data_IF_693299397060
#
_entry.id   IF_693299397060
#
_cell.length_a   1.000
_cell.length_b   1.000
_cell.length_c   1.000
_cell.angle_alpha   90.00
_cell.angle_beta   90.00
_cell.angle_gamma   90.00
#
_symmetry.space_group_name_H-M   'P 1'
#
loop_
_entity.id
_entity.type
_entity.pdbx_description
1 polymer ?
#
# COMPACT_ATOMS: atom_id res chain seq x y z
N UNK A 1 19.38 10.84 -11.85
CA UNK A 1 19.72 11.92 -10.92
C UNK A 1 18.74 13.38 -11.74
N UNK A 2 17.82 13.29 -10.90
CA UNK A 2 16.77 14.59 -11.60
C UNK A 2 16.89 16.28 -11.01
N UNK A 3 17.42 16.47 -11.42
CA UNK A 3 18.00 18.31 -11.14
C UNK A 3 16.72 18.82 -10.80
N UNK A 4 16.40 19.03 -9.39
CA UNK A 4 15.09 19.64 -8.84
C UNK A 4 15.63 21.00 -8.81
N UNK A 5 15.81 21.68 -9.52
CA UNK A 5 15.79 23.15 -9.79
C UNK A 5 14.72 24.13 -9.34
N UNK A 6 14.94 24.70 -7.98
CA UNK A 6 14.42 25.82 -7.13
C UNK A 6 12.31 26.05 -7.79
N UNK A 7 11.79 26.00 -7.18
CA UNK A 7 10.37 26.57 -8.60
C UNK A 7 10.77 27.84 -8.08
N UNK A 8 11.04 27.93 -9.33
CA UNK A 8 10.92 29.68 -10.13
C UNK A 8 9.40 30.42 -9.92
N UNK A 9 9.26 31.26 -9.09
CA UNK A 9 7.89 31.66 -8.73
C UNK A 9 7.56 32.44 -10.24
N UNK A 10 8.08 32.49 -11.13
CA UNK A 10 7.56 32.72 -12.45
C UNK A 10 6.89 31.76 -12.84
N UNK A 11 6.82 30.64 -12.79
CA UNK A 11 6.29 29.56 -13.19
C UNK A 11 5.18 29.07 -12.53
N UNK A 12 5.65 29.28 -11.15
CA UNK A 12 4.79 29.00 -10.19
C UNK A 12 2.93 29.98 -10.12
N UNK A 13 3.51 31.26 -10.70
CA UNK A 13 2.45 32.34 -10.84
C UNK A 13 1.85 32.32 -12.60
N UNK A 14 2.97 31.52 -13.59
CA UNK A 14 2.18 31.53 -14.64
C UNK A 14 1.19 30.12 -14.53
N UNK A 15 1.27 29.14 -13.74
CA UNK A 15 0.72 27.90 -13.38
C UNK A 15 -0.85 28.18 -12.82
N UNK A 16 -0.59 29.13 -11.89
CA UNK A 16 -1.77 29.55 -11.56
C UNK A 16 -2.68 30.38 -11.54
N UNK A 17 -2.00 31.26 -12.35
CA UNK A 17 -3.24 32.28 -13.09
C UNK A 17 -3.85 32.10 -14.12
N UNK A 18 -2.71 31.28 -15.12
CA UNK A 18 -3.47 31.62 -16.74
C UNK A 18 -3.18 30.27 -17.26
N UNK A 19 -2.23 29.07 -16.97
CA UNK A 19 -2.74 27.50 -17.15
C UNK A 19 -1.29 26.76 -17.34
N UNK A 20 -1.55 25.78 -17.59
CA UNK A 20 -0.12 24.50 -17.78
C UNK A 20 0.53 25.16 -18.75
N UNK A 21 2.23 25.42 -18.51
CA UNK A 21 2.85 25.67 -19.73
C UNK A 21 3.28 24.04 -20.39
N UNK A 22 3.17 24.24 -22.14
CA UNK A 22 3.47 23.21 -22.99
C UNK A 22 5.01 22.93 -22.85
N UNK A 23 5.75 23.90 -22.45
CA UNK A 23 7.25 23.92 -22.86
C UNK A 23 7.65 25.07 -21.69
N UNK A 24 8.94 24.94 -21.09
CA UNK A 24 9.44 25.77 -20.15
C UNK A 24 9.78 27.50 -21.37
N UNK A 25 9.62 27.27 -22.48
CA UNK A 25 10.11 28.42 -22.89
C UNK A 25 8.61 29.60 -23.01
N UNK A 26 7.87 28.66 -22.98
CA UNK A 26 6.05 29.51 -23.41
C UNK A 26 6.12 30.51 -22.09
N UNK A 27 6.28 29.92 -20.44
CA UNK A 27 6.55 31.27 -19.49
C UNK A 27 7.47 32.21 -19.59
N UNK A 28 9.04 32.01 -20.28
CA UNK A 28 9.77 33.21 -20.84
C UNK A 28 9.42 33.72 -21.48
N UNK A 29 8.52 33.54 -22.66
CA UNK A 29 8.02 34.13 -23.81
C UNK A 29 6.91 34.74 -23.40
N UNK A 30 6.03 34.54 -22.74
CA UNK A 30 5.31 35.08 -22.03
C UNK A 30 5.86 36.50 -21.33
N UNK A 31 6.56 36.02 -20.29
CA UNK A 31 7.17 37.51 -19.04
C UNK A 31 7.76 37.94 -20.32
N UNK A 32 8.71 38.29 -20.78
CA UNK A 32 9.60 38.98 -21.88
C UNK A 32 8.72 39.23 -22.62
N UNK A 33 7.61 39.15 -23.02
CA UNK A 33 6.43 39.61 -23.83
C UNK A 33 5.88 40.57 -23.06
N UNK A 34 5.05 40.18 -21.94
CA UNK A 34 4.62 40.87 -20.91
C UNK A 34 5.54 42.69 -19.93
N UNK A 35 7.10 42.11 -19.93
CA UNK A 35 7.83 43.24 -19.60
C UNK A 35 7.81 43.87 -20.77
N UNK A 36 8.32 43.39 -21.97
CA UNK A 36 8.58 44.05 -23.03
C UNK A 36 7.25 45.57 -23.27
N UNK A 37 6.12 45.07 -23.19
CA UNK A 37 4.93 45.70 -23.32
C UNK A 37 4.69 46.58 -22.64
N UNK A 38 5.27 46.75 -21.12
CA UNK A 38 5.20 47.20 -20.36
C UNK A 38 6.14 48.40 -19.93
N UNK A 39 7.25 48.07 -20.89
CA UNK A 39 8.51 49.02 -20.70
C UNK A 39 8.15 50.08 -22.20
N UNK A 40 7.12 49.67 -23.36
CA UNK A 40 6.84 50.17 -24.54
C UNK A 40 5.77 51.15 -23.56
N UNK A 41 4.88 50.67 -22.70
CA UNK A 41 3.65 51.76 -22.40
C UNK A 41 4.54 52.22 -21.58
N UNK A 42 5.03 52.49 -20.50
CA UNK A 42 6.00 53.34 -19.77
C UNK A 42 6.46 54.26 -20.60
N UNK A 43 7.50 53.73 -21.58
CA UNK A 43 8.47 54.51 -22.38
C UNK A 43 7.22 55.66 -22.81
N UNK A 44 6.61 55.73 -23.44
CA UNK A 44 5.07 56.55 -24.19
C UNK A 44 4.70 57.39 -23.19
N UNK A 45 4.30 56.94 -22.03
CA UNK A 45 4.14 57.58 -20.84
C UNK A 45 4.78 59.11 -20.83
N UNK A 46 6.19 58.22 -20.58
CA UNK A 46 7.30 59.37 -20.00
C UNK A 46 7.75 60.34 -20.69
N UNK A 47 7.52 59.98 -22.08
CA UNK A 47 7.90 60.55 -23.65
C UNK A 47 6.46 61.72 -23.69
N UNK A 48 5.28 61.03 -23.13
CA UNK A 48 4.05 62.29 -23.59
C UNK A 48 4.07 63.23 -22.53
N UNK A 49 4.78 62.70 -20.78
CA UNK A 49 4.61 63.95 -20.14
C UNK A 49 5.81 65.16 -20.45
N UNK A 50 6.97 64.63 -21.13
CA UNK A 50 7.94 65.10 -21.44
C UNK A 50 7.29 66.17 -22.41
N UNK A 51 6.39 65.66 -23.56
CA UNK A 51 6.39 66.79 -24.48
C UNK A 51 4.66 68.29 -23.67
N UNK A 52 4.07 67.17 -22.86
CA UNK A 52 3.08 68.15 -22.23
C UNK A 52 3.38 69.24 -21.29
N UNK A 53 4.62 69.49 -20.83
CA UNK A 53 4.90 70.11 -19.40
C UNK A 53 5.67 71.67 -19.89
N UNK A 54 5.34 71.95 -21.21
CA UNK A 54 5.68 73.34 -21.81
C UNK A 54 6.84 73.86 -21.54
N UNK A 55 7.38 75.02 -21.44
CA UNK A 55 8.64 75.48 -22.03
C UNK A 55 9.32 75.32 -20.52
N UNK A 56 9.48 74.69 -20.09
CA UNK A 56 10.52 74.72 -18.74
C UNK A 56 11.76 74.22 -18.82
N UNK A 57 12.98 74.43 -18.02
CA UNK A 57 14.25 74.05 -18.28
C UNK A 57 14.56 73.23 -19.14
N UNK A 58 15.33 72.93 -19.78
CA UNK A 58 15.40 72.25 -21.72
C UNK A 58 15.86 71.05 -20.74
N UNK A 59 17.15 71.01 -20.11
CA UNK A 59 17.41 69.52 -19.52
C UNK A 59 16.60 68.54 -19.08
N UNK A 60 15.70 69.35 -18.15
CA UNK A 60 14.69 68.22 -17.33
C UNK A 60 13.86 67.56 -19.38
N UNK A 61 12.89 68.30 -19.71
CA UNK A 61 12.15 67.90 -20.66
C UNK A 61 13.43 67.11 -21.78
N UNK A 62 14.55 66.83 -21.97
CA UNK A 62 15.25 66.20 -22.38
C UNK A 62 15.40 64.73 -22.34
N UNK A 63 15.63 64.98 -20.34
CA UNK A 63 15.85 63.97 -19.68
C UNK A 63 14.62 62.74 -20.01
N UNK A 64 13.41 63.13 -20.01
CA UNK A 64 12.07 63.06 -20.45
C UNK A 64 12.24 62.13 -21.52
N UNK A 65 12.48 62.27 -22.55
CA UNK A 65 12.68 62.30 -24.21
C UNK A 65 13.64 61.20 -24.31
N UNK A 66 14.60 61.13 -23.89
CA UNK A 66 15.59 59.84 -23.65
C UNK A 66 15.15 59.14 -23.11
N UNK A 67 14.62 58.90 -21.94
CA UNK A 67 14.31 57.48 -21.63
C UNK A 67 12.96 57.30 -22.06
N UNK A 68 12.45 57.92 -22.66
CA UNK A 68 10.82 57.59 -23.21
C UNK A 68 11.05 56.70 -24.46
N UNK A 69 11.90 57.62 -25.09
CA UNK A 69 12.87 56.32 -26.56
C UNK A 69 13.89 55.55 -26.25
N UNK A 70 14.28 55.89 -25.22
CA UNK A 70 15.09 53.95 -24.60
C UNK A 70 14.13 53.30 -24.31
N UNK A 71 13.42 53.55 -23.83
CA UNK A 71 12.43 52.50 -23.03
C UNK A 71 11.45 51.66 -23.93
N UNK A 72 10.92 52.44 -25.05
CA UNK A 72 10.58 52.13 -25.86
C UNK A 72 11.19 51.63 -27.04
N UNK A 73 11.78 51.75 -27.25
CA UNK A 73 13.41 51.28 -27.97
C UNK A 73 13.42 49.95 -27.42
N UNK A 74 13.74 49.82 -25.94
CA UNK A 74 14.09 48.59 -25.66
C UNK A 74 12.85 47.50 -25.58
N UNK A 75 11.63 47.96 -25.45
CA UNK A 75 10.41 47.68 -24.96
C UNK A 75 9.85 46.93 -26.56
N UNK A 76 9.92 47.36 -27.71
CA UNK A 76 9.74 47.02 -28.74
C UNK A 76 10.41 45.17 -29.05
N UNK A 77 11.62 45.71 -29.61
CA UNK A 77 12.46 44.03 -29.79
C UNK A 77 12.10 43.13 -28.20
N UNK A 78 11.65 43.39 -27.29
CA UNK A 78 11.26 42.33 -26.38
C UNK A 78 10.10 41.90 -26.62
N UNK A 79 9.01 42.68 -26.86
CA UNK A 79 7.64 41.96 -27.24
C UNK A 79 7.64 40.58 -28.74
N UNK A 80 8.43 41.66 -29.57
CA UNK A 80 8.99 40.33 -30.31
C UNK A 80 9.96 39.16 -30.55
N UNK A 81 11.14 39.43 -29.70
CA UNK A 81 11.59 38.03 -29.01
C UNK A 81 10.62 37.23 -27.69
N UNK A 82 9.65 37.91 -27.02
CA UNK A 82 8.68 36.67 -26.43
C UNK A 82 7.40 36.33 -26.97
N UNK A 83 6.89 37.20 -28.32
CA UNK A 83 6.35 36.66 -28.89
C UNK A 83 6.95 35.04 -29.69
N UNK A 84 8.12 35.10 -30.18
CA UNK A 84 8.94 34.50 -30.78
C UNK A 84 9.40 33.05 -29.95
N UNK A 85 9.79 33.40 -28.84
CA UNK A 85 9.75 32.36 -27.29
C UNK A 85 9.06 31.71 -27.02
N UNK A 86 7.82 32.32 -27.18
CA UNK A 86 6.62 31.41 -26.59
C UNK A 86 5.75 30.81 -27.86
N UNK A 87 6.54 31.08 -29.08
CA UNK A 87 6.52 29.45 -29.95
C UNK A 87 7.37 28.18 -29.83
N UNK A 88 6.97 26.80 -29.84
CA UNK A 88 7.97 25.89 -29.95
C UNK A 88 8.91 26.33 -31.02
N UNK A 89 10.02 27.04 -31.31
CA UNK A 89 10.47 27.41 -32.45
C UNK A 89 11.92 26.61 -32.06
N UNK A 90 12.97 26.12 -33.07
CA UNK A 90 14.38 25.60 -33.17
C UNK A 90 14.88 26.63 -32.26
N UNK A 91 16.09 26.48 -31.20
CA UNK A 91 16.65 26.99 -30.64
C UNK A 91 18.03 27.90 -31.95
N UNK A 92 17.78 27.55 -32.77
CA UNK A 92 18.11 28.46 -34.08
C UNK A 92 17.73 29.92 -34.23
N UNK A 93 16.22 29.66 -34.29
CA UNK A 93 15.32 30.83 -34.31
C UNK A 93 15.43 31.59 -32.64
N UNK A 94 15.38 31.04 -31.61
CA UNK A 94 15.44 32.12 -30.41
C UNK A 94 16.85 32.71 -30.22
N UNK A 95 18.04 32.14 -31.10
CA UNK A 95 19.38 32.52 -30.84
C UNK A 95 19.20 33.52 -31.56
N UNK A 96 19.13 33.75 -32.60
CA UNK A 96 18.74 34.90 -34.00
C UNK A 96 17.97 35.77 -33.07
N UNK A 97 16.85 35.41 -32.82
CA UNK A 97 16.15 36.13 -32.27
C UNK A 97 16.86 37.24 -30.98
N UNK A 98 17.06 36.67 -30.06
CA UNK A 98 18.49 37.15 -29.12
C UNK A 98 19.17 37.89 -29.39
N UNK A 99 20.13 37.33 -30.43
CA UNK A 99 20.90 38.14 -31.09
C UNK A 99 20.62 39.72 -32.03
N UNK A 100 19.27 39.54 -32.49
CA UNK A 100 18.55 40.56 -33.24
C UNK A 100 18.37 41.81 -32.01
N UNK A 101 18.19 41.45 -30.85
CA UNK A 101 17.32 42.08 -29.27
C UNK A 101 18.71 42.66 -29.18
N UNK A 102 19.71 41.57 -29.02
CA UNK A 102 21.01 42.22 -28.60
C UNK A 102 21.58 43.33 -29.35
N UNK A 103 21.65 43.47 -30.72
CA UNK A 103 22.03 44.80 -31.52
C UNK A 103 20.94 45.87 -31.47
N UNK A 104 19.78 45.56 -31.16
CA UNK A 104 19.21 47.00 -30.91
C UNK A 104 19.48 47.59 -29.30
N UNK A 105 19.51 47.23 -29.00
CA UNK A 105 20.13 47.35 -27.62
C UNK A 105 21.19 48.16 -26.97
N UNK A 106 22.39 47.76 -28.15
CA UNK A 106 23.86 48.38 -28.84
C UNK A 106 23.34 49.59 -29.43
N UNK A 107 22.72 49.35 -30.23
CA UNK A 107 22.08 50.63 -30.63
C UNK A 107 21.11 51.41 -30.21
N UNK A 108 20.72 51.39 -29.41
CA UNK A 108 20.04 51.98 -28.12
C UNK A 108 21.48 52.89 -27.11
N UNK A 109 22.24 52.08 -26.55
CA UNK A 109 23.35 52.48 -25.71
C UNK A 109 24.00 53.51 -26.73
N UNK A 110 24.19 53.11 -28.06
CA UNK A 110 24.84 54.35 -29.18
C UNK A 110 24.24 55.00 -29.15
N UNK A 111 23.40 55.36 -29.60
CA UNK A 111 21.80 56.57 -29.50
C UNK A 111 22.02 57.66 -28.38
N UNK A 112 22.32 56.96 -26.50
CA UNK A 112 22.58 57.26 -25.71
C UNK A 112 23.53 58.67 -25.77
N UNK A 113 24.97 57.98 -26.28
CA UNK A 113 25.84 58.76 -26.48
C UNK A 113 25.79 59.50 -27.61
N UNK A 114 25.27 59.28 -28.91
CA UNK A 114 25.29 60.15 -30.23
C UNK A 114 24.15 61.81 -29.64
N UNK A 115 23.09 60.87 -28.76
CA UNK A 115 22.23 62.47 -28.21
C UNK A 115 22.30 62.63 -26.80
N UNK A 116 23.19 62.84 -26.41
CA UNK A 116 23.31 63.62 -24.78
C UNK A 116 22.11 64.76 -24.04
N UNK A 117 21.82 65.26 -25.57
CA UNK A 117 21.10 66.33 -25.20
C UNK A 117 20.50 67.08 -26.31
N UNK A 118 19.60 68.23 -26.39
CA UNK A 118 19.66 69.17 -27.97
C UNK A 118 19.22 68.41 -28.72
N UNK A 119 18.42 67.56 -29.15
CA UNK A 119 17.19 67.12 -30.54
C UNK A 119 16.59 67.92 -31.02
N UNK A 120 17.41 68.04 -32.45
CA UNK A 120 16.37 68.34 -33.82
C UNK A 120 16.03 68.18 -34.56
N UNK A 121 14.68 68.62 -34.85
CA UNK A 121 14.13 67.65 -35.40
C UNK A 121 14.84 67.34 -37.25
N UNK A 122 15.43 66.23 -37.72
CA UNK A 122 15.92 66.14 -38.79
C UNK A 122 17.27 65.85 -38.52
N UNK A 123 18.03 65.71 -37.74
CA UNK A 123 19.39 65.22 -37.34
C UNK A 123 19.55 63.75 -36.94
N UNK A 124 18.90 63.00 -37.70
CA UNK A 124 19.08 62.04 -37.36
C UNK A 124 20.39 61.08 -37.54
N UNK A 125 20.87 60.15 -36.75
CA UNK A 125 22.49 59.40 -37.14
C UNK A 125 21.48 58.30 -37.91
N UNK A 126 22.30 58.19 -39.24
CA UNK A 126 22.03 57.46 -40.04
C UNK A 126 22.85 55.73 -39.71
N UNK A 127 24.09 55.66 -38.77
CA UNK A 127 24.42 54.31 -38.65
C UNK A 127 23.41 53.81 -37.56
N UNK A 128 23.05 54.85 -35.99
CA UNK A 128 22.08 54.32 -35.43
C UNK A 128 20.76 53.38 -35.55
N UNK A 129 20.19 54.39 -36.69
CA UNK A 129 19.38 54.01 -37.39
C UNK A 129 19.43 52.30 -38.26
N UNK A 130 20.38 52.87 -38.95
CA UNK A 130 20.61 51.45 -39.59
C UNK A 130 21.11 50.20 -38.57
N UNK A 131 21.82 50.37 -37.47
CA UNK A 131 22.18 49.30 -36.58
C UNK A 131 20.63 48.82 -35.89
N UNK A 132 20.02 49.60 -35.51
CA UNK A 132 18.67 49.40 -35.09
C UNK A 132 17.49 48.43 -36.17
N UNK A 133 17.71 48.86 -36.98
CA UNK A 133 16.79 48.66 -38.40
C UNK A 133 17.36 46.96 -38.87
N UNK A 134 18.63 46.77 -38.11
CA UNK A 134 18.98 45.43 -38.81
C UNK A 134 19.22 44.52 -37.34
N UNK A 135 18.80 45.05 -36.69
CA UNK A 135 18.65 44.15 -34.85
C UNK A 135 17.14 43.73 -35.11
N UNK A 136 16.30 44.62 -35.48
CA UNK A 136 14.53 44.30 -35.99
C UNK A 136 14.41 43.27 -37.31
N UNK A 137 15.56 43.52 -38.26
CA UNK A 137 15.28 42.55 -39.19
C UNK A 137 15.75 41.22 -39.04
N UNK A 138 16.22 40.88 -37.71
CA UNK A 138 17.06 39.71 -37.30
C UNK A 138 16.03 39.36 -36.56
N UNK A 139 15.08 40.17 -35.74
CA UNK A 139 14.11 39.12 -35.08
C UNK A 139 13.49 38.69 -35.87
N UNK A 140 13.00 39.69 -37.18
CA UNK A 140 12.12 39.19 -38.16
C UNK A 140 11.82 37.88 -39.08
N UNK A 141 13.61 37.58 -38.70
CA UNK A 141 14.34 37.05 -40.06
C UNK A 141 14.05 35.53 -38.96
N UNK A 142 13.94 35.87 -38.15
CA UNK A 142 13.78 34.39 -36.77
C UNK A 142 12.11 34.18 -36.63
N UNK A 143 11.69 34.76 -36.36
CA UNK A 143 10.01 34.87 -36.43
C UNK A 143 9.45 34.29 -37.77
N UNK A 144 9.72 34.81 -39.05
CA UNK A 144 8.70 35.04 -39.97
C UNK A 144 10.01 33.53 -41.28
N UNK A 145 11.06 33.51 -41.28
CA UNK A 145 11.65 32.89 -42.21
C UNK A 145 12.36 31.23 -41.51
N UNK A 146 13.12 31.30 -40.36
CA UNK A 146 13.17 30.15 -39.53
C UNK A 146 12.05 29.04 -39.81
N UNK A 147 10.77 29.68 -39.37
CA UNK A 147 9.86 28.22 -39.35
C UNK A 147 9.22 27.95 -40.50
N UNK A 148 9.91 28.26 -41.59
CA UNK A 148 9.33 28.28 -42.83
C UNK A 148 11.00 27.11 -43.52
N UNK A 149 11.78 27.72 -43.33
CA UNK A 149 12.63 27.07 -43.73
C UNK A 149 13.28 25.65 -43.28
N UNK A 150 13.21 25.42 -41.78
CA UNK A 150 13.39 24.60 -40.85
C UNK A 150 11.90 23.67 -40.90
N UNK A 151 12.08 22.16 -41.47
CA UNK A 151 10.82 21.46 -41.86
C UNK A 151 9.97 21.30 -40.41
N UNK A 152 9.00 21.70 -40.59
CA UNK A 152 7.61 21.58 -39.38
C UNK A 152 8.28 19.75 -38.42
N UNK A 153 8.00 20.01 -37.69
CA UNK A 153 7.81 19.18 -36.09
C UNK A 153 7.05 17.38 -36.76
N UNK A 154 8.06 17.04 -37.36
CA UNK A 154 7.14 15.82 -37.63
C UNK A 154 7.74 14.55 -36.94
N UNK A 155 9.10 14.54 -36.21
CA UNK A 155 9.47 13.99 -35.36
C UNK A 155 8.49 13.66 -34.04
N UNK A 156 8.20 14.97 -33.38
CA UNK A 156 7.43 14.77 -32.68
C UNK A 156 5.97 14.33 -32.13
N UNK A 157 5.18 14.01 -33.72
CA UNK A 157 4.05 13.44 -34.30
C UNK A 157 4.58 11.76 -33.87
N UNK A 158 5.28 11.11 -34.68
CA UNK A 158 5.90 9.93 -35.13
C UNK A 158 6.25 9.16 -33.43
N UNK A 159 6.84 10.03 -33.19
CA UNK A 159 7.10 9.83 -31.32
C UNK A 159 5.92 9.74 -30.40
N UNK A 160 5.58 11.00 -30.39
CA UNK A 160 3.89 10.45 -29.69
C UNK A 160 2.90 9.57 -30.12
N UNK A 161 2.77 8.96 -31.58
CA UNK A 161 2.00 8.03 -31.68
C UNK A 161 3.00 6.65 -31.75
N UNK A 162 4.31 6.48 -31.34
CA UNK A 162 5.13 5.26 -31.21
C UNK A 162 4.53 4.95 -29.72
N UNK A 163 4.78 6.33 -28.63
CA UNK A 163 4.00 6.10 -27.31
C UNK A 163 3.23 5.82 -26.89
N UNK A 164 2.40 6.59 -27.66
CA UNK A 164 0.76 5.88 -27.69
C UNK A 164 0.58 4.65 -27.93
N UNK A 165 0.88 4.41 -29.41
CA UNK A 165 0.68 2.98 -29.82
C UNK A 165 1.52 1.74 -28.26
N UNK A 166 2.66 2.27 -27.99
CA UNK A 166 3.25 1.56 -26.98
C UNK A 166 2.60 1.23 -25.47
N UNK A 167 1.92 2.38 -25.05
CA UNK A 167 0.85 2.72 -23.84
C UNK A 167 -0.50 1.97 -24.33
N UNK A 168 -1.10 1.94 -25.34
CA UNK A 168 -2.12 0.97 -25.85
C UNK A 168 -1.98 -1.03 -25.55
N UNK A 169 -0.42 -1.30 -26.42
CA UNK A 169 -0.17 -2.46 -26.14
C UNK A 169 0.38 -2.50 -24.48
N UNK A 170 1.07 -1.63 -23.56
CA UNK A 170 1.19 -1.90 -22.41
C UNK A 170 0.10 -2.28 -21.72
N UNK A 171 -1.18 -1.55 -21.96
CA UNK A 171 -2.44 -1.74 -21.26
C UNK A 171 -3.17 -2.75 -21.93
N UNK A 172 -3.62 -3.36 -22.92
CA UNK A 172 -3.66 -4.39 -23.45
C UNK A 172 -2.96 -5.78 -22.70
N UNK A 173 -1.85 -5.45 -22.72
CA UNK A 173 -1.33 -6.59 -21.91
C UNK A 173 -1.56 -6.81 -20.31
N UNK A 174 -1.39 -5.45 -19.91
CA UNK A 174 -2.38 -5.76 -18.06
C UNK A 174 -3.40 -6.23 -18.10
N UNK A 175 -4.42 -5.47 -18.60
CA UNK A 175 -5.52 -6.21 -19.16
C UNK A 175 -5.76 -7.63 -19.07
N UNK A 176 -4.84 -8.18 -20.32
CA UNK A 176 -4.93 -9.70 -20.10
C UNK A 176 -4.38 -10.49 -19.11
N UNK A 177 -3.51 -9.39 -18.39
CA UNK A 177 -2.99 -10.27 -16.94
C UNK A 177 -3.77 -10.51 -16.02
N UNK A 178 -5.12 -9.26 -15.61
CA UNK A 178 -5.56 -9.07 -15.03
C UNK A 178 -6.85 -10.31 -15.25
N UNK A 179 -7.28 -10.28 -16.00
CA UNK A 179 -8.31 -11.72 -16.44
C UNK A 179 -7.81 -12.74 -16.29
N UNK A 180 -6.50 -12.82 -16.50
CA UNK A 180 -5.52 -14.73 -16.15
C UNK A 180 -5.91 -14.25 -14.33
N UNK A 181 -5.34 -13.47 -13.60
CA UNK A 181 -5.96 -13.47 -12.37
C UNK A 181 -6.84 -13.64 -11.88
N UNK A 182 -8.05 -13.14 -12.21
CA UNK A 182 -8.97 -13.26 -12.35
C UNK A 182 -10.27 -14.53 -11.82
N UNK A 183 -9.20 -15.59 -13.14
CA UNK A 183 -9.54 -17.12 -13.86
C UNK A 183 -9.11 -17.67 -12.81
N UNK A 184 -7.40 -17.37 -12.40
CA UNK A 184 -6.50 -18.17 -11.43
C UNK A 184 -7.66 -18.05 -9.73
N UNK A 185 -8.04 -16.90 -9.47
CA UNK A 185 -8.90 -16.27 -8.38
C UNK A 185 -10.14 -17.32 -8.29
N UNK A 186 -10.67 -17.08 -9.15
CA UNK A 186 -12.30 -17.86 -9.58
C UNK A 186 -12.06 -19.48 -9.16
N UNK A 187 -10.99 -19.96 -9.38
CA UNK A 187 -10.59 -21.51 -9.31
C UNK A 187 -10.25 -21.17 -8.15
N UNK A 188 -9.54 -20.70 -7.40
CA UNK A 188 -9.07 -20.57 -6.09
C UNK A 188 -10.18 -20.93 -5.01
N UNK A 189 -10.86 -19.95 -5.60
CA UNK A 189 -12.29 -19.60 -4.30
C UNK A 189 -12.66 -20.49 -4.75
N UNK A 190 -13.53 -21.28 -5.70
CA UNK A 190 -13.86 -22.76 -5.87
C UNK A 190 -13.25 -24.12 -4.56
N UNK A 191 -11.98 -24.13 -5.12
CA UNK A 191 -11.43 -25.00 -4.64
C UNK A 191 -11.53 -24.35 -2.81
N UNK A 192 -11.90 -23.95 -2.27
CA UNK A 192 -11.71 -22.74 -1.15
C UNK A 192 -13.62 -23.43 -0.83
N UNK A 193 -14.43 -22.78 -1.71
CA UNK A 193 -15.60 -23.40 -1.35
C UNK A 193 -15.95 -24.59 -1.00
N UNK A 194 -15.44 -25.77 -2.39
CA UNK A 194 -15.31 -27.12 -1.97
C UNK A 194 -14.60 -27.68 -0.59
N UNK A 195 -13.50 -27.13 -0.34
CA UNK A 195 -13.40 -27.50 1.15
C UNK A 195 -14.01 -26.57 2.22
N UNK A 196 -14.65 -25.76 2.17
CA UNK A 196 -15.80 -24.89 3.10
C UNK A 196 -17.01 -26.02 3.10
N UNK A 197 -17.75 -26.64 1.79
CA UNK A 197 -18.84 -27.12 1.70
C UNK A 197 -18.87 -28.37 2.75
N UNK A 198 -17.79 -28.81 2.84
CA UNK A 198 -17.57 -30.36 3.79
C UNK A 198 -17.14 -30.26 5.35
N UNK A 199 -18.30 -29.33 5.68
CA UNK A 199 -18.27 -29.35 7.06
C UNK A 199 -18.43 -30.54 8.27
N UNK A 200 -17.69 -30.89 8.57
CA UNK A 200 -17.84 -31.97 9.99
C UNK A 200 -18.03 -30.70 11.21
N UNK A 201 -18.53 -31.42 12.25
CA UNK A 201 -18.50 -30.57 13.81
C UNK A 201 -17.55 -31.36 14.67
N UNK A 202 -16.66 -30.64 15.36
CA UNK A 202 -16.13 -31.36 16.89
C UNK A 202 -17.22 -31.36 17.77
N UNK A 203 -18.17 -32.26 18.41
CA UNK A 203 -18.89 -32.38 19.44
C UNK A 203 -18.23 -33.40 20.57
N UNK A 204 -18.46 -32.08 21.87
CA UNK A 204 -17.76 -32.37 23.08
C UNK A 204 -18.81 -33.63 23.73
N UNK A 205 -18.46 -34.38 24.70
CA UNK A 205 -19.53 -34.90 25.41
C UNK A 205 -18.89 -35.67 26.77
N UNK A 206 -19.59 -36.09 27.67
CA UNK A 206 -19.61 -36.45 28.62
C UNK A 206 -19.69 -38.18 28.30
N UNK A 207 -19.22 -38.95 28.50
CA UNK A 207 -19.86 -40.30 28.87
C UNK A 207 -20.20 -41.08 29.88
N UNK A 208 -20.83 -42.59 29.88
CA UNK A 208 -21.18 -43.14 31.00
C UNK A 208 -20.52 -43.31 32.11
N UNK A 209 -19.47 -43.13 32.41
CA UNK A 209 -18.21 -42.99 33.39
C UNK A 209 -17.60 -41.64 33.82
N UNK A 210 -18.31 -40.49 33.42
CA UNK A 210 -18.09 -38.88 33.60
C UNK A 210 -16.60 -38.80 33.04
N UNK A 211 -15.83 -39.32 32.32
CA UNK A 211 -15.34 -39.36 31.25
C UNK A 211 -15.61 -38.06 30.35
N UNK A 212 -14.92 -36.82 29.84
CA UNK A 212 -14.89 -36.34 28.23
C UNK A 212 -14.51 -36.71 27.32
N UNK A 213 -15.10 -36.43 26.28
CA UNK A 213 -14.62 -37.40 24.65
C UNK A 213 -14.85 -35.92 23.94
N UNK A 214 -14.16 -35.83 22.64
CA UNK A 214 -14.83 -35.62 21.30
C UNK A 214 -15.31 -36.65 20.11
N UNK A 215 -15.53 -36.27 19.53
CA UNK A 215 -16.06 -36.95 18.11
C UNK A 215 -16.55 -35.83 17.43
N UNK A 216 -15.69 -35.96 15.99
CA UNK A 216 -15.25 -35.31 14.34
C UNK A 216 -16.50 -36.08 13.80
N UNK A 217 -18.51 -35.31 13.86
CA UNK A 217 -18.85 -35.66 12.86
C UNK A 217 -19.48 -35.04 11.74
N UNK A 218 -19.40 -36.02 10.50
CA UNK A 218 -19.69 -35.09 9.35
C UNK A 218 -21.23 -34.63 9.64
N UNK A 219 -21.59 -33.51 8.24
CA UNK A 219 -23.35 -33.19 8.19
C UNK A 219 -24.10 -34.25 7.75
N UNK A 220 -23.54 -35.26 7.11
CA UNK A 220 -24.49 -36.71 6.98
C UNK A 220 -24.84 -37.80 8.36
N UNK A 221 -23.96 -37.39 9.24
CA UNK A 221 -24.38 -37.84 10.50
C UNK A 221 -23.52 -39.03 11.08
N UNK A 222 -22.98 -39.27 10.09
CA UNK A 222 -21.09 -39.93 10.38
C UNK A 222 -20.21 -39.98 11.34
N UNK A 223 -19.65 -40.40 12.34
CA UNK A 223 -18.33 -40.43 13.36
C UNK A 223 -17.76 -40.40 12.39
N UNK A 224 -16.33 -39.25 12.08
CA UNK A 224 -15.22 -39.39 10.97
C UNK A 224 -14.03 -39.89 11.82
N UNK A 225 -14.06 -39.35 13.19
CA UNK A 225 -12.73 -39.81 14.60
C UNK A 225 -13.41 -39.71 16.03
N UNK A 226 -12.73 -40.06 16.81
CA UNK A 226 -13.31 -39.80 18.15
C UNK A 226 -12.16 -39.92 19.05
N UNK A 227 -11.72 -39.52 19.91
CA UNK A 227 -10.71 -39.54 20.94
C UNK A 227 -9.88 -40.95 21.17
N UNK A 228 -10.67 -41.78 21.13
CA UNK A 228 -10.42 -42.97 21.13
C UNK A 228 -10.39 -43.21 22.88
N UNK A 229 -10.15 -42.57 23.88
CA UNK A 229 -9.75 -42.32 25.17
C UNK A 229 -10.87 -40.99 26.02
N UNK A 230 -11.16 -41.60 27.07
CA UNK A 230 -11.54 -40.42 27.97
C UNK A 230 -11.20 -39.27 28.94
N UNK A 231 -11.35 -38.06 28.29
CA UNK A 231 -10.32 -37.42 29.25
C UNK A 231 -11.52 -37.09 31.30
N UNK A 232 -9.88 -36.59 31.80
CA UNK A 232 -10.55 -36.48 33.22
C UNK A 232 -11.42 -35.41 33.26
N UNK A 233 -10.89 -34.04 31.99
CA UNK A 233 -11.46 -32.75 32.42
C UNK A 233 -12.00 -32.17 31.14
N UNK A 234 -12.66 -31.67 30.84
CA UNK A 234 -13.32 -30.91 29.76
C UNK A 234 -12.41 -29.92 28.93
N UNK A 235 -11.55 -29.58 29.75
CA UNK A 235 -9.68 -28.87 28.54
C UNK A 235 -9.09 -29.47 28.65
N UNK A 236 -8.96 -30.59 29.42
CA UNK A 236 -8.22 -31.50 28.40
C UNK A 236 -8.21 -32.27 27.51
N UNK A 237 -9.73 -32.22 27.15
CA UNK A 237 -10.61 -32.49 26.16
C UNK A 237 -10.17 -31.85 24.79
N UNK A 238 -10.42 -30.24 25.13
CA UNK A 238 -10.22 -29.28 24.11
C UNK A 238 -9.15 -29.35 23.72
N UNK A 239 -8.10 -29.20 24.33
CA UNK A 239 -6.53 -29.55 23.84
C UNK A 239 -6.34 -30.56 23.39
N UNK A 240 -6.40 -32.35 23.38
CA UNK A 240 -6.76 -32.70 22.57
C UNK A 240 -7.29 -32.89 20.97
N UNK A 241 -8.29 -32.39 21.25
CA UNK A 241 -8.73 -31.53 20.11
C UNK A 241 -8.63 -30.82 18.78
N UNK A 242 -7.67 -29.91 19.78
CA UNK A 242 -6.89 -28.50 18.75
C UNK A 242 -5.18 -29.25 18.29
N UNK A 243 -4.68 -30.12 19.66
CA UNK A 243 -3.78 -31.23 19.02
C UNK A 243 -4.20 -31.75 17.62
N UNK A 244 -5.84 -32.33 17.55
CA UNK A 244 -5.79 -33.24 16.26
C UNK A 244 -6.02 -31.64 14.88
N UNK A 245 -6.76 -30.91 15.48
CA UNK A 245 -6.81 -29.87 14.40
C UNK A 245 -5.66 -29.38 14.15
N UNK A 246 -4.49 -29.24 14.53
CA UNK A 246 -2.96 -28.66 14.07
C UNK A 246 -2.17 -29.48 13.18
N UNK A 247 -2.49 -31.15 14.05
CA UNK A 247 -1.15 -31.96 13.39
C UNK A 247 -1.89 -32.78 12.18
N UNK A 248 -3.07 -32.95 11.96
CA UNK A 248 -4.15 -33.62 11.22
C UNK A 248 -3.54 -33.11 9.45
N UNK A 249 -3.88 -31.76 9.53
CA UNK A 249 -3.25 -31.67 8.21
C UNK A 249 -1.36 -31.44 8.07
N UNK A 250 -0.58 -32.57 7.11
CA UNK A 250 0.41 -32.55 7.27
C UNK A 250 1.06 -34.02 8.21
N UNK A 251 0.38 -34.93 8.97
CA UNK A 251 0.78 -36.05 9.49
C UNK A 251 1.11 -37.38 8.28
N UNK A 252 2.40 -37.86 8.14
CA UNK A 252 2.64 -38.74 7.77
C UNK A 252 1.87 -40.27 8.06
N UNK A 253 2.20 -41.05 7.24
CA UNK A 253 1.30 -42.64 6.87
C UNK A 253 2.34 -43.27 7.53
N UNK A 254 2.43 -43.97 9.09
CA UNK A 254 2.94 -45.22 9.16
C UNK A 254 1.90 -46.47 9.08
N UNK A 255 2.85 -47.79 9.19
CA UNK A 255 2.17 -48.87 8.73
C UNK A 255 2.76 -49.68 9.66
N UNK A 256 1.70 -49.92 10.97
CA UNK A 256 2.44 -51.49 11.73
C UNK A 256 2.04 -52.97 11.49
N UNK A 257 3.31 -53.73 11.19
CA UNK A 257 2.48 -54.52 10.75
C UNK A 257 2.29 -55.46 12.03
N UNK A 258 1.30 -56.54 12.04
CA UNK A 258 0.75 -57.35 13.48
C UNK A 258 1.99 -58.11 13.10
N UNK A 259 3.04 -58.17 14.38
CA UNK A 259 3.96 -59.52 15.00
C UNK A 259 3.51 -60.52 15.17
N UNK A 260 3.44 -61.77 14.81
CA UNK A 260 3.44 -62.94 14.99
C UNK A 260 4.00 -63.27 16.55
N UNK A 261 2.60 -63.90 17.39
CA UNK A 261 2.46 -64.73 18.36
C UNK A 261 3.05 -64.37 19.61
N UNK A 262 2.36 -64.49 21.05
CA UNK A 262 2.88 -65.43 21.98
C UNK A 262 3.16 -64.24 23.46
N UNK A 263 1.91 -62.82 23.80
CA UNK A 263 1.81 -63.48 24.95
C UNK A 263 0.51 -62.87 25.36
N UNK A 264 0.30 -63.72 26.76
CA UNK A 264 -0.99 -63.64 27.53
C UNK A 264 -0.83 -62.44 27.56
N UNK A 265 -2.10 -61.69 27.57
CA UNK A 265 -2.28 -60.60 27.63
C UNK A 265 -3.37 -60.60 29.08
N UNK A 266 -2.31 -60.27 29.97
CA UNK A 266 -3.07 -60.25 31.68
C UNK A 266 -3.86 -59.04 30.99
N UNK A 267 -4.99 -59.16 32.13
CA UNK A 267 -5.69 -57.72 32.38
C UNK A 267 -4.39 -56.73 33.23
N UNK A 268 -3.59 -55.90 32.61
CA UNK A 268 -3.17 -54.88 33.08
C UNK A 268 -4.21 -53.25 33.01
N UNK A 269 -5.03 -53.39 34.19
CA UNK A 269 -5.40 -52.41 34.59
C UNK A 269 -4.59 -51.68 34.34
N UNK A 270 -5.52 -50.60 32.81
CA UNK A 270 -4.29 -49.22 32.80
C UNK A 270 -4.12 -48.54 34.07
N UNK A 271 -2.92 -48.80 34.98
CA UNK A 271 -2.56 -47.78 36.14
C UNK A 271 -2.40 -46.56 35.61
N UNK A 272 -2.72 -45.96 36.32
CA UNK A 272 -2.85 -44.24 35.81
C UNK A 272 -1.49 -43.51 35.23
N UNK A 273 -1.32 -43.25 33.86
CA UNK A 273 -0.63 -41.85 33.47
C UNK A 273 0.13 -41.56 34.63
N UNK A 274 1.40 -41.46 35.38
CA UNK A 274 1.43 -40.25 35.88
C UNK A 274 1.35 -39.09 34.77
N UNK A 275 1.33 -38.16 35.37
CA UNK A 275 0.76 -36.49 35.13
C UNK A 275 1.77 -36.19 33.92
N UNK A 276 1.10 -36.37 32.61
CA UNK A 276 1.95 -36.08 31.38
C UNK A 276 2.75 -34.68 31.78
N UNK A 277 3.98 -34.78 32.20
CA UNK A 277 4.93 -33.72 32.69
C UNK A 277 4.47 -32.52 31.03
N UNK A 278 4.37 -30.98 31.69
CA UNK A 278 4.03 -30.35 30.78
C UNK A 278 5.24 -30.21 29.61
N UNK A 279 4.38 -30.08 28.75
CA UNK A 279 5.20 -30.21 27.45
C UNK A 279 5.55 -28.51 27.30
N UNK A 280 7.07 -28.71 26.92
CA UNK A 280 7.81 -27.30 26.81
C UNK A 280 7.16 -26.27 25.44
N UNK A 281 6.64 -25.00 25.92
CA UNK A 281 5.94 -24.26 25.21
C UNK A 281 6.81 -23.92 23.37
N UNK A 282 6.58 -24.22 22.62
CA UNK A 282 6.98 -23.44 20.99
C UNK A 282 5.31 -22.70 20.68
N UNK A 283 5.83 -21.60 20.41
CA UNK A 283 5.03 -20.51 19.90
C UNK A 283 5.64 -20.81 17.86
N UNK A 284 4.29 -20.09 17.42
CA UNK A 284 4.37 -20.26 15.95
C UNK A 284 5.25 -19.74 15.22
N UNK A 285 6.36 -20.50 13.99
CA UNK A 285 6.78 -19.84 13.13
C UNK A 285 6.72 -20.75 12.25
N UNK A 286 6.61 -20.33 11.32
CA UNK A 286 6.57 -20.62 9.48
C UNK A 286 6.55 -22.85 9.29
N UNK A 287 5.60 -22.94 8.60
CA UNK A 287 5.62 -24.40 8.47
C UNK A 287 6.30 -25.54 9.10
N UNK A 288 5.05 -25.63 10.30
CA UNK A 288 5.87 -26.54 11.59
C UNK A 288 5.75 -27.92 10.32
N UNK A 289 6.69 -28.56 10.20
CA UNK A 289 6.30 -30.51 10.27
C UNK A 289 5.36 -31.07 11.22
N UNK A 290 4.42 -31.85 10.60
CA UNK A 290 3.48 -32.37 11.66
C UNK A 290 4.34 -33.10 12.98
N UNK A 291 4.08 -33.02 13.77
CA UNK A 291 4.63 -33.68 15.10
C UNK A 291 3.91 -34.82 15.49
N UNK A 292 2.83 -35.56 14.14
CA UNK A 292 2.34 -36.47 14.06
C UNK A 292 2.29 -37.54 13.22
N UNK A 293 2.13 -38.87 13.53
CA UNK A 293 1.50 -39.73 12.20
C UNK A 293 0.18 -40.62 12.44
N UNK A 294 -0.31 -40.54 10.98
CA UNK A 294 -1.24 -41.60 11.29
C UNK A 294 -0.89 -43.05 11.37
N UNK A 295 -1.16 -44.23 12.02
CA UNK A 295 -0.53 -45.42 11.81
C UNK A 295 -1.93 -45.87 12.02
N UNK A 296 -1.90 -46.96 10.70
CA UNK A 296 -2.20 -48.01 10.30
C UNK A 296 -2.33 -49.31 10.39
N UNK A 297 -3.12 -49.62 11.22
CA UNK A 297 -3.20 -51.20 11.58
C UNK A 297 -4.31 -52.53 11.81
N UNK A 298 -3.86 -53.50 12.00
CA UNK A 298 -5.31 -54.43 11.60
C UNK A 298 -5.42 -54.52 13.20
N UNK A 299 -6.55 -55.28 13.45
CA UNK A 299 -7.09 -55.25 14.58
C UNK A 299 -7.24 -56.70 15.19
N UNK A 300 -7.29 -57.28 16.32
CA UNK A 300 -7.50 -58.90 16.74
C UNK A 300 -8.61 -59.02 16.08
N UNK A 301 -9.81 -58.61 15.66
CA UNK A 301 -10.80 -58.72 14.50
C UNK A 301 -10.64 -58.98 13.70
N UNK A 302 -9.50 -58.81 12.90
CA UNK A 302 -9.33 -58.25 11.68
C UNK A 302 -10.18 -57.57 11.05
N UNK A 303 -10.40 -56.27 11.76
CA UNK A 303 -10.66 -55.06 11.24
C UNK A 303 -9.76 -53.85 11.02
N UNK A 304 -9.37 -53.03 9.77
CA UNK A 304 -8.07 -51.90 9.86
C UNK A 304 -8.71 -51.03 10.54
N UNK A 305 -7.85 -50.43 11.73
CA UNK A 305 -8.06 -49.29 12.24
C UNK A 305 -6.97 -48.36 11.75
N UNK A 306 -7.10 -47.26 11.90
CA UNK A 306 -6.13 -46.10 11.64
C UNK A 306 -6.31 -45.03 13.15
N UNK A 307 -5.40 -45.02 13.65
CA UNK A 307 -4.87 -43.76 15.17
C UNK A 307 -3.85 -42.42 14.79
N UNK A 308 -4.62 -41.52 15.19
CA UNK A 308 -2.92 -40.37 14.98
C UNK A 308 -2.43 -40.25 16.13
N UNK A 309 -1.16 -40.91 16.34
CA UNK A 309 -0.01 -40.25 17.59
C UNK A 309 0.75 -39.17 17.19
N UNK A 310 0.54 -38.17 17.92
CA UNK A 310 1.82 -37.52 18.48
C UNK A 310 3.08 -38.00 18.69
N UNK A 311 4.42 -37.33 18.20
CA UNK A 311 5.90 -38.08 18.40
C UNK A 311 6.26 -37.79 20.37
N UNK A 312 5.24 -37.59 20.76
CA UNK A 312 5.47 -37.80 22.48
C UNK A 312 4.75 -39.42 22.71
N UNK A 313 4.17 -40.39 21.67
CA UNK A 313 3.84 -41.57 21.90
C UNK A 313 1.97 -41.54 22.67
N UNK A 314 1.25 -40.34 22.53
CA UNK A 314 -0.06 -39.86 23.13
C UNK A 314 -0.51 -40.30 21.56
N UNK A 315 -1.71 -40.98 22.27
CA UNK A 315 -3.12 -41.22 20.72
C UNK A 315 -3.33 -40.03 20.84
N UNK A 316 -4.07 -38.89 19.75
CA UNK A 316 -4.66 -38.08 20.07
C UNK A 316 -5.90 -38.29 19.16
N UNK A 317 -6.31 -39.19 18.06
CA UNK A 317 -7.70 -39.56 17.42
C UNK A 317 -7.39 -41.42 17.37
N UNK A 318 -7.90 -41.47 17.33
CA UNK A 318 -8.38 -43.00 16.79
C UNK A 318 -9.80 -43.24 15.68
N UNK A 319 -9.86 -44.08 14.74
CA UNK A 319 -11.07 -44.50 14.27
C UNK A 319 -12.42 -45.23 15.52
N UNK A 320 -13.25 -44.47 15.34
CA UNK A 320 -14.19 -44.94 15.94
C UNK A 320 -14.61 -46.40 15.61
N UNK A 321 -15.09 -46.72 14.19
CA UNK A 321 -15.29 -48.18 14.23
C UNK A 321 -13.99 -48.70 13.26
N UNK A 322 -14.12 -50.19 13.32
CA UNK A 322 -13.42 -51.40 12.41
C UNK A 322 -13.78 -51.06 10.91
N UNK A 323 -12.71 -50.97 9.97
CA UNK A 323 -12.85 -51.43 8.68
C UNK A 323 -12.77 -52.72 8.06
N UNK A 324 -13.69 -53.10 7.32
CA UNK A 324 -13.37 -54.27 6.49
C UNK A 324 -12.56 -54.38 5.37
N UNK A 325 -11.56 -52.77 5.18
CA UNK A 325 -10.16 -52.97 4.36
C UNK A 325 -9.67 -51.79 4.55
N UNK A 326 -8.23 -52.13 3.94
CA UNK A 326 -7.42 -50.92 4.18
C UNK A 326 -7.64 -49.73 3.32
N UNK A 327 -8.39 -49.86 2.50
CA UNK A 327 -8.56 -48.60 1.37
C UNK A 327 -9.80 -48.10 1.92
N UNK A 328 -10.81 -48.41 2.86
CA UNK A 328 -11.95 -47.86 3.43
C UNK A 328 -11.15 -47.33 5.15
N UNK A 329 -10.48 -47.51 5.30
CA UNK A 329 -9.39 -47.04 6.55
C UNK A 329 -8.87 -45.77 5.93
N UNK A 330 -8.00 -46.01 5.19
CA UNK A 330 -7.39 -44.63 4.30
C UNK A 330 -8.49 -43.42 3.58
N UNK A 331 -9.08 -43.80 3.13
CA UNK A 331 -10.49 -43.13 2.73
C UNK A 331 -10.99 -42.21 4.23
N UNK A 332 -11.21 -43.03 5.00
CA UNK A 332 -11.72 -42.69 6.46
C UNK A 332 -10.77 -41.32 6.83
N UNK A 333 -9.41 -42.06 6.93
CA UNK A 333 -8.08 -41.05 7.43
C UNK A 333 -7.85 -39.87 6.43
N UNK A 334 -8.36 -40.04 5.07
CA UNK A 334 -8.44 -39.24 4.62
C UNK A 334 -9.38 -37.94 4.91
N UNK A 335 -10.65 -38.77 4.90
CA UNK A 335 -11.66 -37.79 5.69
C UNK A 335 -11.53 -37.23 6.46
N UNK A 336 -10.82 -37.78 7.49
CA UNK A 336 -10.09 -37.06 8.71
C UNK A 336 -9.28 -35.57 8.47
N UNK A 337 -8.49 -35.64 7.67
CA UNK A 337 -7.66 -34.84 7.31
C UNK A 337 -8.09 -33.54 6.48
N UNK A 338 -9.28 -33.74 5.38
CA UNK A 338 -10.11 -32.99 4.74
C UNK A 338 -11.33 -31.84 5.37
N UNK A 339 -12.02 -32.57 6.72
CA UNK A 339 -12.43 -31.99 7.07
C UNK A 339 -12.37 -31.62 8.83
N UNK A 340 -10.97 -32.01 8.96
CA UNK A 340 -10.69 -31.59 10.34
C UNK A 340 -10.48 -29.73 10.54
N UNK A 341 -9.94 -29.29 9.29
CA UNK A 341 -9.61 -28.03 9.25
C UNK A 341 -10.79 -26.89 8.97
N UNK A 342 -12.26 -27.53 8.22
CA UNK A 342 -12.95 -27.02 8.54
C UNK A 342 -14.12 -27.56 9.44
N UNK A 343 -13.69 -28.05 10.22
CA UNK A 343 -14.66 -27.88 11.47
C UNK A 343 -14.91 -27.43 12.27
N UNK A 344 -15.94 -27.14 12.41
CA UNK A 344 -16.86 -25.82 13.61
C UNK A 344 -16.60 -26.20 14.96
N UNK A 345 -16.04 -25.61 16.00
CA UNK A 345 -16.28 -25.79 17.14
C UNK A 345 -16.66 -24.44 18.22
N UNK A 346 -17.42 -24.07 19.13
CA UNK A 346 -17.70 -23.21 19.62
C UNK A 346 -16.62 -22.66 20.53
N UNK A 347 -15.71 -21.89 19.56
CA UNK A 347 -14.60 -21.16 20.49
C UNK A 347 -14.47 -20.34 21.17
N UNK A 348 -14.62 -20.76 22.63
CA UNK A 348 -14.27 -19.41 23.52
C UNK A 348 -13.23 -18.78 23.14
N UNK A 349 -13.13 -17.86 23.12
CA UNK A 349 -11.83 -16.15 23.23
C UNK A 349 -10.79 -16.99 23.79
N UNK A 350 -9.52 -17.24 23.52
CA UNK A 350 -8.13 -17.46 24.11
C UNK A 350 -8.29 -16.66 25.48
N UNK A 351 -8.70 -15.62 25.62
CA UNK A 351 -8.90 -15.08 27.24
C UNK A 351 -10.56 -14.95 27.43
N UNK A 352 -10.70 -15.76 28.86
CA UNK A 352 -12.07 -15.44 29.26
C UNK A 352 -12.26 -14.83 30.79
N UNK A 353 -13.14 -13.94 30.69
CA UNK A 353 -13.66 -14.02 32.11
C UNK A 353 -14.17 -14.82 32.92
N UNK A 354 -14.04 -15.33 34.26
CA UNK A 354 -14.26 -15.62 34.90
C UNK A 354 -14.95 -14.82 36.30
N UNK A 355 -16.69 -14.79 36.63
CA UNK A 355 -17.00 -13.94 37.38
C UNK A 355 -17.28 -15.02 39.28
N UNK A 356 -16.56 -14.79 40.06
CA UNK A 356 -16.68 -15.91 41.14
C UNK A 356 -17.23 -14.83 42.31
N UNK A 357 -17.34 -15.70 43.41
CA UNK A 357 -17.79 -15.02 44.65
C UNK A 357 -16.55 -15.96 45.29
N UNK A 358 -16.22 -15.00 46.46
CA UNK A 358 -14.95 -15.11 47.45
C UNK A 358 -15.62 -15.23 48.42
N UNK A 359 -14.95 -16.12 49.25
CA UNK A 359 -14.66 -16.41 50.46
C UNK A 359 -15.69 -15.50 51.50
N UNK A 360 -15.36 -14.13 51.30
CA UNK A 360 -15.98 -13.18 51.99
C UNK A 360 -17.02 -12.24 51.49
N UNK A 361 -18.28 -13.46 50.61
CA UNK A 361 -19.13 -13.15 49.65
C UNK A 361 -19.65 -12.04 48.76
N UNK A 362 -18.28 -11.08 48.33
CA UNK A 362 -17.74 -10.26 47.44
C UNK A 362 -17.93 -10.91 45.82
N UNK A 363 -18.47 -10.48 45.12
CA UNK A 363 -17.85 -10.75 43.36
C UNK A 363 -16.41 -10.10 43.07
N UNK A 364 -16.21 -11.30 42.00
CA UNK A 364 -14.51 -10.77 41.82
C UNK A 364 -14.95 -11.15 40.11
N UNK A 365 -14.00 -10.66 39.53
CA UNK A 365 -13.25 -11.31 38.43
C UNK A 365 -12.38 -11.39 37.86
N UNK A 366 -12.11 -12.52 37.17
CA UNK A 366 -10.52 -12.69 36.28
C UNK A 366 -10.32 -13.25 35.20
N UNK A 367 -9.34 -12.28 34.14
CA UNK A 367 -9.39 -12.81 33.19
C UNK A 367 -8.33 -14.57 33.29
N UNK A 368 -8.72 -15.50 32.36
CA UNK A 368 -8.16 -16.22 32.32
C UNK A 368 -7.18 -16.44 31.16
N UNK A 369 -6.44 -17.26 30.71
CA UNK A 369 -5.95 -17.31 29.10
C UNK A 369 -6.16 -18.87 29.53
N UNK A 370 -5.89 -19.38 27.98
CA UNK A 370 -6.44 -20.96 27.79
C UNK A 370 -4.99 -21.78 28.23
N UNK A 371 -4.04 -21.54 28.49
CA UNK A 371 -3.46 -22.04 29.63
C UNK A 371 -3.31 -22.11 31.15
N UNK A 372 -4.38 -21.45 31.56
CA UNK A 372 -4.78 -21.74 32.63
C UNK A 372 -4.52 -20.44 33.88
N UNK A 373 -3.57 -19.26 33.24
CA UNK A 373 -3.07 -18.32 33.90
C UNK A 373 -3.66 -17.09 33.92
N UNK A 374 -3.80 -16.81 34.98
CA UNK A 374 -4.46 -15.71 35.27
C UNK A 374 -3.53 -14.14 34.80
N UNK A 375 -4.04 -13.71 33.90
CA UNK A 375 -3.58 -12.77 33.01
C UNK A 375 -3.69 -11.19 33.83
N UNK A 376 -5.21 -11.25 34.71
CA UNK A 376 -5.99 -10.01 35.42
C UNK A 376 -6.45 -10.15 36.34
N UNK A 377 -6.98 -9.39 37.41
CA UNK A 377 -8.17 -9.52 38.12
C UNK A 377 -8.66 -8.31 38.48
N UNK A 378 -9.66 -8.56 39.53
CA UNK A 378 -10.19 -7.04 39.55
C UNK A 378 -9.71 -6.13 40.65
N UNK A 379 -8.82 -6.69 41.33
CA UNK A 379 -8.30 -6.09 41.95
C UNK A 379 -9.39 -5.73 43.54
N UNK A 380 -10.05 -5.60 43.35
CA UNK A 380 -11.16 -5.21 44.79
C UNK A 380 -12.36 -6.36 44.40
N UNK A 381 -13.53 -6.04 45.50
CA UNK A 381 -14.70 -7.15 45.48
C UNK A 381 -15.30 -6.28 45.42
N UNK A 382 -16.69 -6.75 44.31
CA UNK A 382 -17.61 -6.39 44.46
C UNK A 382 -19.17 -6.56 44.93
N UNK A 383 -19.82 -5.73 45.41
CA UNK A 383 -21.08 -6.03 45.88
C UNK A 383 -22.31 -6.67 45.58
N UNK A 384 -21.80 -6.80 44.16
CA UNK A 384 -23.07 -7.45 43.37
C UNK A 384 -22.30 -8.13 41.76
N UNK A 385 -23.00 -9.19 41.66
CA UNK A 385 -22.57 -9.88 40.06
C UNK A 385 -22.65 -8.64 39.06
N UNK A 386 -24.07 -7.74 38.85
CA UNK A 386 -23.80 -6.95 38.00
C UNK A 386 -22.82 -5.74 38.28
N UNK A 387 -22.42 -5.44 39.23
CA UNK A 387 -21.48 -4.57 39.68
C UNK A 387 -20.17 -4.95 39.16
N UNK A 388 -19.61 -6.34 39.23
CA UNK A 388 -18.52 -7.36 38.72
C UNK A 388 -18.63 -7.04 37.21
N UNK A 389 -19.89 -7.28 36.51
CA UNK A 389 -20.00 -7.21 34.98
C UNK A 389 -19.58 -5.87 34.42
N UNK A 390 -20.46 -5.13 34.83
CA UNK A 390 -19.85 -3.62 34.84
C UNK A 390 -18.32 -3.40 34.56
N UNK A 391 -17.87 -3.89 35.57
CA UNK A 391 -15.71 -3.83 35.49
C UNK A 391 -15.75 -4.69 34.80
N UNK A 392 -16.33 -5.31 34.21
CA UNK A 392 -15.63 -6.59 32.78
C UNK A 392 -15.57 -5.72 31.48
N UNK A 393 -16.82 -4.75 31.79
CA UNK A 393 -17.83 -4.31 30.20
C UNK A 393 -16.39 -2.95 30.48
N UNK A 394 -16.06 -2.28 31.42
CA UNK A 394 -16.04 -1.52 31.67
C UNK A 394 -13.47 -1.44 31.24
N UNK A 395 -13.51 -2.57 31.79
CA UNK A 395 -12.26 -2.83 30.81
C UNK A 395 -12.07 -3.40 29.46
N UNK A 396 -12.91 -4.19 28.98
CA UNK A 396 -12.95 -4.41 27.50
C UNK A 396 -13.16 -3.05 26.99
N UNK A 397 -14.07 -1.93 27.13
CA UNK A 397 -14.11 -0.61 26.68
C UNK A 397 -13.18 0.24 26.47
N UNK A 398 -11.83 -0.03 27.70
CA UNK A 398 -11.08 0.89 27.72
C UNK A 398 -9.57 0.66 27.39
N UNK A 399 -9.27 -0.62 27.23
CA UNK A 399 -8.02 -1.31 27.37
C UNK A 399 -7.38 -1.61 25.93
N UNK A 400 -8.38 -1.23 24.99
CA UNK A 400 -8.13 -0.98 23.28
C UNK A 400 -7.27 -0.25 22.87
N UNK A 401 -7.26 1.05 24.18
CA UNK A 401 -6.73 1.90 23.55
C UNK A 401 -5.98 2.95 24.74
N UNK A 402 -5.55 2.34 25.91
CA UNK A 402 -5.02 2.35 27.00
C UNK A 402 -3.62 2.92 27.04
N UNK A 403 -3.39 4.50 27.19
CA UNK A 403 -1.13 4.41 27.09
C UNK A 403 -0.87 3.94 28.26
N UNK A 404 0.20 2.88 27.92
CA UNK A 404 0.89 2.56 28.78
C UNK A 404 2.42 3.28 29.54
N UNK A 405 1.91 3.64 30.48
CA UNK A 405 2.75 4.68 31.42
C UNK A 405 4.17 3.46 32.07
N UNK A 406 5.32 3.39 31.65
CA UNK A 406 6.42 2.82 32.45
C UNK A 406 6.89 3.72 33.65
N UNK A 407 6.18 3.25 35.03
CA UNK A 407 6.63 3.80 36.00
C UNK A 407 8.00 3.25 36.50
N UNK A 408 9.46 4.18 36.05
CA UNK A 408 11.23 3.37 36.43
C UNK A 408 11.21 4.05 38.20
N UNK A 409 11.31 2.50 38.77
CA UNK A 409 11.31 2.89 40.42
C UNK A 409 12.57 3.56 41.04
N UNK A 410 11.56 4.58 42.06
CA UNK A 410 12.86 5.26 42.35
C UNK A 410 13.67 4.70 43.38
#
# INVERSE_FOLDING_TARGET
MSDQGDPNRLTDVYTTRIGTPRTDDEVRGYWLFALGALLTLLGVIIYTAGTAGGSGPSTVNYAYRQYGVVLSGIGAPLVMLGAIVRFPLRRRATTLATLGTGVCVVALAWFVVVYPGGWEPGAGHTGVMALYTLGILFIALAGAIVPIATDPVYEAHEQLQETAAGTSAALEGTETRVRELEEELSATEGELEAVRSSRARFELYEDAGGKHRWRLRHRNGNVIADSGQGYSSRQKCQQGMHSVMRNALGAGVLRIEPAESTATVEDEEASEPDDAAEPDLAVPSESVASQSSFELFEDAAEEWRWRLRHDNGNVIADSSEGYASRSNAVRAMNGVRSHVASADYLHVDPTAFELYRDAAGKYRWRLLHENGEILADSGQGYSSRAKARQGVDSVRSNAEGAPVEILDEE
#
